data_IF_297913971709
#
_entry.id   IF_297913971709
#
_cell.length_a   1.000
_cell.length_b   1.000
_cell.length_c   1.000
_cell.angle_alpha   90.00
_cell.angle_beta   90.00
_cell.angle_gamma   90.00
#
_symmetry.space_group_name_H-M   'P 1'
#
loop_
_entity.id
_entity.type
_entity.pdbx_description
1 polymer ?
#
# COMPACT_ATOMS: atom_id res chain seq x y z
N UNK A 1 -23.99 0.08 14.94
CA UNK A 1 -22.97 -1.16 14.81
C UNK A 1 -22.24 -1.14 15.82
N UNK A 2 -21.53 -2.67 16.15
CA UNK A 2 -20.15 -2.39 17.22
C UNK A 2 -19.47 -3.97 16.15
N UNK A 3 -18.20 -3.44 15.81
CA UNK A 3 -17.37 -3.94 15.08
C UNK A 3 -15.63 -4.42 15.89
N UNK A 4 -15.87 -5.73 15.66
CA UNK A 4 -14.02 -6.35 16.20
C UNK A 4 -13.44 -5.70 15.33
N UNK A 5 -12.31 -5.23 15.09
CA UNK A 5 -11.05 -5.24 14.25
C UNK A 5 -10.34 -5.73 14.93
N UNK A 6 -9.42 -6.31 13.63
CA UNK A 6 -8.14 -7.07 14.14
C UNK A 6 -7.29 -6.76 13.02
N UNK A 7 -6.52 -5.90 13.73
CA UNK A 7 -5.19 -5.77 13.28
C UNK A 7 -3.86 -5.56 14.01
N UNK A 8 -2.45 -6.11 13.45
CA UNK A 8 -1.44 -5.79 14.72
C UNK A 8 -0.71 -4.38 14.50
N UNK A 9 -1.10 -3.96 13.75
CA UNK A 9 -0.41 -2.79 13.13
C UNK A 9 -1.84 -1.34 13.02
N UNK A 10 -1.65 -0.32 13.59
CA UNK A 10 -2.48 0.58 12.91
C UNK A 10 -1.97 2.20 12.57
N UNK A 11 -1.45 2.88 11.49
CA UNK A 11 -0.85 4.10 11.25
C UNK A 11 -0.59 4.72 10.64
N UNK A 12 -0.40 5.55 10.14
CA UNK A 12 -0.54 6.44 8.64
C UNK A 12 1.10 6.63 7.85
N UNK A 13 2.24 5.82 8.48
CA UNK A 13 3.38 5.27 7.55
C UNK A 13 2.88 4.69 6.65
N UNK A 14 2.52 3.38 6.80
CA UNK A 14 2.46 2.16 5.99
C UNK A 14 1.07 2.16 5.00
N UNK A 15 0.73 1.75 4.13
CA UNK A 15 -0.23 2.11 3.31
C UNK A 15 -1.34 1.30 3.48
N UNK A 16 -1.32 0.05 3.89
CA UNK A 16 -2.80 -1.13 4.28
C UNK A 16 -2.58 -0.52 6.02
N UNK A 17 -1.67 0.24 6.96
CA UNK A 17 -2.51 0.21 8.25
C UNK A 17 -2.90 1.97 7.65
N UNK A 18 -2.39 2.68 6.91
CA UNK A 18 -2.92 3.90 6.95
C UNK A 18 -4.23 3.83 6.29
N UNK A 19 -4.86 2.95 5.12
CA UNK A 19 -5.82 2.94 5.08
C UNK A 19 -7.05 2.23 5.75
N UNK A 20 -6.44 1.68 6.93
CA UNK A 20 -7.37 0.69 7.52
C UNK A 20 -7.35 1.87 9.05
N UNK A 21 -6.79 2.46 9.02
CA UNK A 21 -7.23 4.10 10.27
C UNK A 21 -7.86 5.31 9.69
N UNK A 22 -7.57 5.19 8.48
CA UNK A 22 -8.53 6.22 7.63
C UNK A 22 -10.43 5.83 7.36
N UNK A 23 -10.46 4.45 7.58
CA UNK A 23 -11.45 3.88 7.49
C UNK A 23 -12.18 3.97 8.59
N UNK A 24 -11.41 3.51 10.05
CA UNK A 24 -11.65 3.12 11.21
C UNK A 24 -12.30 5.00 11.70
N UNK A 25 -11.64 5.54 11.06
CA UNK A 25 -12.48 6.93 11.76
C UNK A 25 -13.40 7.52 11.23
N UNK A 26 -13.51 7.44 9.94
CA UNK A 26 -14.81 7.48 8.87
C UNK A 26 -15.97 6.34 9.47
N UNK A 27 -15.31 5.14 9.68
CA UNK A 27 -16.69 4.26 10.12
C UNK A 27 -17.14 5.11 11.87
N UNK A 28 -16.06 5.54 12.40
CA UNK A 28 -16.55 5.56 13.93
C UNK A 28 -17.44 7.12 13.36
N UNK A 29 -17.10 8.14 12.90
CA UNK A 29 -17.57 9.30 12.85
C UNK A 29 -19.08 9.72 12.09
N UNK A 30 -18.54 8.74 10.57
CA UNK A 30 -19.88 8.99 9.72
C UNK A 30 -21.16 8.24 10.68
N UNK A 31 -20.77 7.23 10.55
CA UNK A 31 -21.98 5.97 10.47
C UNK A 31 -21.88 5.42 12.11
N UNK A 32 -21.19 6.23 12.68
CA UNK A 32 -21.51 5.99 14.77
C UNK A 32 -20.66 4.65 14.96
N UNK A 33 -20.26 3.91 14.35
CA UNK A 33 -19.81 2.74 15.01
C UNK A 33 -18.69 2.32 15.73
N UNK A 34 -19.11 1.62 16.61
CA UNK A 34 -18.62 1.28 18.01
C UNK A 34 -17.27 0.00 17.53
N UNK A 35 -16.05 0.76 17.28
CA UNK A 35 -14.94 -0.04 17.16
C UNK A 35 -13.84 -0.83 18.28
N UNK A 36 -14.20 -1.73 18.58
CA UNK A 36 -13.00 -2.45 19.77
C UNK A 36 -11.98 -2.57 18.31
N UNK A 37 -11.00 -2.12 18.35
CA UNK A 37 -9.44 -2.67 17.89
C UNK A 37 -9.02 -3.28 18.51
N UNK A 38 -8.45 -4.63 18.40
CA UNK A 38 -7.26 -5.57 18.99
C UNK A 38 -6.19 -5.30 17.64
N UNK A 39 -5.09 -4.63 18.87
CA UNK A 39 -3.87 -4.34 18.01
C UNK A 39 -3.03 -4.75 19.08
N UNK A 40 -1.21 -4.83 18.31
CA UNK A 40 -0.73 -4.59 19.17
C UNK A 40 0.55 -3.02 19.45
N UNK A 41 0.06 -2.47 18.39
CA UNK A 41 0.74 -0.73 18.27
C UNK A 41 -0.15 -0.43 17.42
N UNK A 42 -1.16 1.01 17.73
CA UNK A 42 -1.63 2.27 17.48
C UNK A 42 -1.12 3.55 17.54
N UNK A 43 -0.70 3.88 16.20
CA UNK A 43 -0.01 5.57 16.34
C UNK A 43 -1.52 6.43 15.29
N UNK A 44 -1.11 7.96 15.78
CA UNK A 44 -2.32 8.69 14.64
C UNK A 44 -3.67 8.50 14.59
N UNK A 45 -4.16 8.04 15.40
CA UNK A 45 -5.56 7.44 15.30
C UNK A 45 -6.33 8.43 16.26
N UNK A 46 -6.95 9.62 15.50
CA UNK A 46 -7.90 10.89 16.33
C UNK A 46 -8.90 10.18 16.54
N UNK A 47 -9.70 9.38 16.55
CA UNK A 47 -10.82 9.20 17.37
C UNK A 47 -10.72 8.11 18.36
N UNK A 48 -9.27 7.90 19.04
CA UNK A 48 -9.53 6.94 20.17
C UNK A 48 -10.35 7.45 21.30
N UNK A 49 -11.04 6.72 21.84
CA UNK A 49 -11.94 6.88 23.16
C UNK A 49 -11.29 5.31 24.27
N UNK A 50 -11.32 6.03 25.49
CA UNK A 50 -10.52 5.17 26.33
C UNK A 50 -11.83 4.00 26.66
N UNK A 51 -10.99 2.95 26.57
CA UNK A 51 -11.61 1.52 27.00
C UNK A 51 -12.41 1.80 28.22
N UNK A 52 -13.71 1.87 28.08
CA UNK A 52 -14.84 1.80 29.58
C UNK A 52 -16.41 1.07 28.50
N UNK A 53 -16.40 -0.16 28.96
CA UNK A 53 -17.45 -0.91 28.60
C UNK A 53 -18.87 -0.62 29.09
N UNK A 54 -19.37 0.76 29.64
CA UNK A 54 -20.29 1.26 29.79
C UNK A 54 -20.92 1.59 28.52
N UNK A 55 -22.43 2.02 29.21
CA UNK A 55 -23.05 2.01 28.09
C UNK A 55 -23.47 3.71 27.47
N UNK A 56 -22.21 4.10 26.91
CA UNK A 56 -22.42 5.21 25.96
C UNK A 56 -22.75 4.83 24.79
N UNK A 57 -23.98 5.73 24.20
CA UNK A 57 -24.05 5.29 22.60
C UNK A 57 -23.38 5.99 21.45
N UNK A 58 -22.24 6.51 21.90
CA UNK A 58 -21.36 7.24 20.80
C UNK A 58 -20.43 6.51 20.13
N UNK A 59 -20.04 6.27 18.89
CA UNK A 59 -19.32 5.87 17.70
C UNK A 59 -17.74 6.59 18.18
N UNK A 60 -16.96 5.39 17.67
CA UNK A 60 -15.55 5.83 18.33
C UNK A 60 -14.78 4.20 17.89
N UNK A 61 -13.19 4.80 18.33
CA UNK A 61 -12.32 3.54 18.48
C UNK A 61 -12.12 2.58 19.67
N UNK A 62 -11.88 2.03 20.13
CA UNK A 62 -11.87 1.53 21.28
C UNK A 62 -10.67 0.89 21.50
N UNK A 63 -9.53 0.83 21.25
CA UNK A 63 -8.43 0.31 21.42
C UNK A 63 -7.72 -0.97 22.30
N UNK A 64 -7.84 -2.33 22.14
CA UNK A 64 -7.70 -3.45 23.30
C UNK A 64 -6.14 -3.33 22.99
N UNK A 65 -5.17 -3.35 23.61
CA UNK A 65 -3.75 -3.83 23.18
C UNK A 65 -3.35 -5.21 23.71
N UNK A 66 -3.07 -6.18 22.64
CA UNK A 66 -2.72 -7.09 22.67
C UNK A 66 -1.24 -7.30 22.79
N UNK A 67 -0.43 -8.03 23.37
CA UNK A 67 1.37 -7.86 23.94
C UNK A 67 1.87 -8.58 22.44
N UNK A 68 2.67 -7.90 22.13
CA UNK A 68 3.71 -8.55 21.08
C UNK A 68 5.07 -9.36 21.83
N UNK A 69 5.82 -10.23 21.19
CA UNK A 69 6.66 -10.95 21.50
C UNK A 69 7.80 -10.36 20.20
N UNK A 70 8.77 -10.61 21.03
CA UNK A 70 10.08 -10.48 20.46
C UNK A 70 10.24 -11.96 19.17
N UNK A 71 11.06 -11.99 18.21
CA UNK A 71 11.63 -13.14 17.86
C UNK A 71 11.08 -13.51 16.41
N UNK A 72 11.35 -14.34 15.91
CA UNK A 72 11.05 -14.74 14.19
C UNK A 72 9.91 -14.26 13.58
N UNK A 73 9.81 -14.19 12.77
CA UNK A 73 8.44 -13.23 12.27
C UNK A 73 7.21 -14.28 12.30
N UNK A 74 7.21 -15.35 11.86
CA UNK A 74 6.30 -16.58 11.92
C UNK A 74 6.26 -16.93 13.59
N UNK A 75 6.81 -16.61 14.26
CA UNK A 75 6.49 -16.40 15.47
C UNK A 75 5.61 -15.91 16.50
N UNK A 76 5.71 -14.68 16.19
CA UNK A 76 5.06 -13.24 15.80
C UNK A 76 3.57 -13.33 15.75
N UNK A 77 4.08 -13.70 14.55
CA UNK A 77 2.70 -13.93 14.16
C UNK A 77 1.65 -14.80 14.52
N UNK A 78 2.37 -16.31 14.49
CA UNK A 78 1.65 -17.56 15.68
C UNK A 78 0.99 -16.92 16.95
N UNK A 79 1.95 -15.89 17.59
CA UNK A 79 1.52 -15.89 18.54
C UNK A 79 0.16 -14.74 18.77
N UNK A 80 0.39 -13.26 17.54
CA UNK A 80 -0.83 -12.75 17.82
C UNK A 80 -1.82 -13.33 16.77
N UNK A 81 -1.97 -14.23 16.25
CA UNK A 81 -2.94 -14.68 15.31
C UNK A 81 -3.59 -15.40 16.81
N UNK A 82 -3.12 -15.86 17.28
CA UNK A 82 -3.71 -17.00 18.77
C UNK A 82 -4.73 -15.88 19.53
N UNK A 83 -3.58 -15.59 19.93
CA UNK A 83 -3.77 -14.13 21.35
C UNK A 83 -4.80 -13.21 21.39
N UNK A 84 -4.69 -12.46 20.05
CA UNK A 84 -5.67 -12.00 19.52
C UNK A 84 -7.15 -12.56 19.87
N UNK A 85 -7.63 -13.88 19.35
CA UNK A 85 -8.88 -14.22 19.41
C UNK A 85 -9.14 -14.57 20.96
N UNK A 86 -8.22 -15.23 21.68
CA UNK A 86 -8.28 -15.39 23.22
C UNK A 86 -8.61 -13.67 24.05
N UNK A 87 -7.88 -12.75 23.87
CA UNK A 87 -8.28 -11.72 23.98
C UNK A 87 -10.02 -10.37 23.86
N UNK A 88 -10.45 -10.88 22.26
CA UNK A 88 -11.62 -11.07 21.97
C UNK A 88 -12.45 -12.16 22.95
N UNK A 89 -12.41 -13.00 22.92
CA UNK A 89 -12.96 -14.43 23.75
C UNK A 89 -13.28 -14.02 25.21
N UNK A 90 -12.24 -13.30 25.90
CA UNK A 90 -11.98 -12.46 27.14
C UNK A 90 -12.83 -11.95 27.56
N UNK A 91 -12.96 -10.51 26.51
CA UNK A 91 -13.47 -9.42 26.90
C UNK A 91 -15.29 -9.54 26.36
N UNK A 92 -15.60 -11.04 25.45
CA UNK A 92 -17.10 -11.37 25.33
C UNK A 92 -17.88 -12.32 26.54
N UNK A 93 -16.93 -13.14 27.14
CA UNK A 93 -17.08 -13.92 28.27
C UNK A 93 -16.87 -12.89 29.59
N UNK A 94 -15.56 -12.11 29.74
CA UNK A 94 -15.95 -11.46 31.20
C UNK A 94 -16.48 -10.21 31.45
N UNK A 95 -16.26 -9.11 30.31
CA UNK A 95 -16.62 -8.20 30.14
C UNK A 95 -17.69 -7.80 29.41
N UNK A 96 -18.83 -8.58 28.93
CA UNK A 96 -20.13 -8.39 28.61
C UNK A 96 -19.86 -7.58 26.87
N UNK A 97 -18.52 -7.72 26.27
CA UNK A 97 -18.43 -7.06 25.20
C UNK A 97 -19.33 -7.99 24.38
N UNK A 98 -20.07 -7.80 22.99
CA UNK A 98 -20.75 -7.71 21.82
C UNK A 98 -20.34 -7.36 20.53
N UNK A 99 -19.91 -8.01 19.30
CA UNK A 99 -19.64 -7.55 18.14
C UNK A 99 -20.94 -7.98 17.37
N UNK A 100 -20.77 -7.70 16.85
CA UNK A 100 -21.74 -7.76 15.39
C UNK A 100 -21.47 -8.59 14.33
N UNK A 101 -20.07 -8.13 14.08
CA UNK A 101 -19.05 -8.71 13.04
C UNK A 101 -17.64 -8.57 13.55
N UNK A 102 -17.04 -9.41 12.89
CA UNK A 102 -15.33 -9.21 13.14
C UNK A 102 -14.43 -8.93 11.53
N UNK A 103 -13.96 -7.85 11.10
CA UNK A 103 -13.48 -7.23 9.83
C UNK A 103 -11.72 -7.42 10.30
N UNK A 104 -11.40 -7.96 9.09
CA UNK A 104 -10.18 -7.56 9.85
C UNK A 104 -8.83 -7.83 7.81
N UNK A 105 -8.18 -6.47 7.63
CA UNK A 105 -6.86 -6.35 6.95
C UNK A 105 -5.99 -7.31 6.78
N UNK A 106 -6.71 -8.74 5.87
CA UNK A 106 -6.06 -9.83 5.39
C UNK A 106 -6.29 -10.86 6.81
N UNK A 107 -5.54 -11.49 6.78
CA UNK A 107 -5.07 -13.03 7.51
C UNK A 107 -5.11 -12.83 9.21
N UNK A 108 -5.43 -11.83 9.50
CA UNK A 108 -5.22 -11.59 11.11
C UNK A 108 -5.52 -12.02 11.88
N UNK A 109 -6.97 -12.66 11.31
CA UNK A 109 -7.56 -13.92 12.84
C UNK A 109 -8.74 -14.96 11.63
N UNK A 110 -8.99 -16.06 11.93
CA UNK A 110 -9.55 -17.18 11.50
C UNK A 110 -11.33 -17.02 11.34
N UNK A 111 -11.63 -16.27 11.99
CA UNK A 111 -13.06 -15.97 12.41
C UNK A 111 -14.02 -14.48 11.85
N UNK A 112 -12.99 -14.18 11.50
CA UNK A 112 -13.52 -12.94 10.36
C UNK A 112 -14.91 -12.81 9.74
N UNK A 113 -15.61 -12.12 9.74
CA UNK A 113 -16.72 -12.24 8.77
C UNK A 113 -16.25 -11.38 7.71
N UNK A 114 -15.64 -10.42 7.81
CA UNK A 114 -15.21 -9.38 6.95
C UNK A 114 -13.71 -9.88 6.40
N UNK A 115 -13.33 -9.42 5.35
CA UNK A 115 -11.58 -9.36 5.10
C UNK A 115 -11.87 -8.39 3.90
N UNK A 116 -10.86 -7.78 4.45
CA UNK A 116 -10.49 -6.50 3.02
C UNK A 116 -8.87 -6.99 2.35
N UNK A 117 -8.95 -7.84 1.42
CA UNK A 117 -7.77 -8.18 0.74
C UNK A 117 -6.21 -6.86 0.61
N UNK A 118 -5.48 -6.85 1.07
CA UNK A 118 -4.65 -5.82 0.84
C UNK A 118 -2.91 -6.28 -0.13
N UNK A 119 -3.07 -8.28 0.40
CA UNK A 119 -1.60 -8.81 -0.11
C UNK A 119 -2.38 -10.47 -0.34
N UNK A 120 -1.79 -10.77 -1.02
CA UNK A 120 -1.62 -11.92 -1.30
C UNK A 120 -0.85 -12.72 -1.04
N UNK A 121 -0.13 -13.78 0.00
CA UNK A 121 0.75 -14.68 0.05
C UNK A 121 1.20 -15.82 -0.77
N UNK A 122 -0.12 -16.00 -1.45
CA UNK A 122 -0.08 -17.11 -2.52
C UNK A 122 1.39 -16.27 -3.93
N UNK A 123 0.46 -15.10 -4.18
CA UNK A 123 1.32 -14.25 -4.91
C UNK A 123 2.65 -14.08 -4.36
N UNK A 124 2.51 -13.59 -3.36
CA UNK A 124 4.53 -13.45 -3.00
C UNK A 124 5.12 -14.41 -3.03
N UNK A 125 4.56 -15.75 -2.53
CA UNK A 125 5.43 -17.35 -2.76
C UNK A 125 6.38 -17.09 -4.34
N UNK A 126 5.07 -16.84 -5.00
CA UNK A 126 5.36 -17.10 -6.61
C UNK A 126 6.40 -16.03 -6.79
N UNK A 127 6.23 -15.21 -6.79
CA UNK A 127 7.58 -13.76 -6.97
C UNK A 127 8.81 -14.31 -6.29
N UNK A 128 8.73 -14.86 -4.64
CA UNK A 128 10.16 -14.79 -4.14
C UNK A 128 11.09 -15.97 -4.73
N UNK A 129 9.85 -17.24 -5.71
CA UNK A 129 10.97 -18.16 -6.38
C UNK A 129 11.60 -17.63 -7.60
N UNK A 130 10.89 -16.45 -7.78
CA UNK A 130 11.37 -15.78 -9.50
C UNK A 130 12.54 -14.81 -8.95
N UNK A 131 12.73 -14.51 -7.72
CA UNK A 131 14.11 -13.45 -7.55
C UNK A 131 15.48 -13.91 -6.61
N UNK A 132 14.85 -15.51 -6.84
CA UNK A 132 16.54 -16.17 -6.56
C UNK A 132 17.93 -15.21 -6.60
N UNK A 133 17.94 -14.62 -7.89
CA UNK A 133 19.71 -14.21 -8.30
C UNK A 133 19.80 -13.30 -7.79
N UNK A 134 19.10 -12.35 -7.15
CA UNK A 134 20.20 -10.77 -6.81
C UNK A 134 20.15 -11.13 -4.98
N UNK A 135 20.00 -11.95 -4.29
CA UNK A 135 20.29 -12.02 -2.56
C UNK A 135 20.96 -12.84 -2.42
N UNK A 136 21.90 -12.52 -1.85
CA UNK A 136 23.03 -13.25 -1.13
C UNK A 136 22.59 -14.28 0.11
N UNK A 137 21.48 -13.83 0.41
CA UNK A 137 20.63 -14.05 1.82
C UNK A 137 20.85 -15.44 1.81
N UNK A 138 21.40 -15.97 2.93
CA UNK A 138 22.08 -16.89 3.40
C UNK A 138 21.04 -18.40 3.21
N UNK A 139 21.32 -19.46 3.27
CA UNK A 139 20.60 -20.75 3.27
C UNK A 139 19.06 -20.86 4.00
N UNK A 140 19.53 -20.41 5.46
CA UNK A 140 18.44 -20.08 6.38
C UNK A 140 17.30 -19.53 6.70
N UNK A 141 17.58 -18.15 5.92
CA UNK A 141 16.85 -16.93 5.54
C UNK A 141 15.82 -17.34 4.14
N UNK A 142 16.48 -18.08 3.42
CA UNK A 142 15.67 -18.36 2.70
C UNK A 142 14.75 -19.57 3.10
N UNK A 143 14.80 -20.72 3.64
CA UNK A 143 14.31 -21.80 4.86
C UNK A 143 12.99 -20.80 5.22
N UNK A 144 13.41 -19.68 6.06
CA UNK A 144 12.40 -19.19 7.40
C UNK A 144 11.66 -18.70 6.39
N UNK A 145 12.11 -18.17 5.48
CA UNK A 145 10.95 -17.18 4.12
C UNK A 145 10.13 -17.90 3.36
N UNK A 146 10.62 -19.46 3.25
CA UNK A 146 9.66 -20.38 2.11
C UNK A 146 8.41 -20.86 3.24
N UNK A 147 8.91 -21.07 4.77
CA UNK A 147 8.04 -21.86 5.25
C UNK A 147 6.85 -20.59 5.87
N UNK A 148 7.32 -19.45 5.90
CA UNK A 148 6.22 -18.53 6.50
C UNK A 148 5.79 -18.35 5.66
N UNK A 149 6.01 -17.80 3.99
CA UNK A 149 5.10 -18.18 2.94
C UNK A 149 4.26 -19.17 2.90
N UNK A 150 4.34 -20.21 3.35
CA UNK A 150 4.04 -21.53 2.58
C UNK A 150 2.73 -21.83 4.05
N UNK A 151 3.18 -21.03 5.24
CA UNK A 151 2.27 -21.38 6.47
C UNK A 151 0.79 -20.12 6.21
N UNK A 152 1.66 -19.21 5.34
CA UNK A 152 0.31 -17.68 5.49
C UNK A 152 -0.70 -18.29 4.22
N UNK A 153 0.44 -18.92 3.25
CA UNK A 153 -0.64 -19.30 1.71
C UNK A 153 -1.31 -20.45 2.40
N UNK A 154 -1.29 -21.33 3.50
CA UNK A 154 -2.30 -22.56 3.81
C UNK A 154 -3.63 -21.55 4.60
N UNK A 155 -3.12 -20.25 5.24
CA UNK A 155 -4.14 -19.99 6.22
C UNK A 155 -4.62 -19.24 5.07
N UNK A 156 -4.61 -18.30 3.94
CA UNK A 156 -5.29 -17.98 2.77
C UNK A 156 -6.23 -18.91 2.36
N UNK A 157 -5.63 -19.84 2.04
CA UNK A 157 -6.72 -21.48 1.52
C UNK A 157 -7.97 -21.49 2.64
N UNK A 158 -7.84 -21.25 3.59
CA UNK A 158 -8.50 -21.51 5.04
C UNK A 158 -9.57 -20.74 4.75
N UNK A 159 -9.13 -19.37 5.19
CA UNK A 159 -9.80 -18.09 5.25
C UNK A 159 -10.55 -17.52 3.84
N UNK A 160 -9.85 -17.53 2.85
CA UNK A 160 -10.53 -16.57 1.53
C UNK A 160 -11.76 -17.98 0.68
N UNK A 161 -10.96 -19.09 0.72
CA UNK A 161 -11.78 -20.53 0.20
C UNK A 161 -13.29 -20.57 1.11
N UNK A 162 -13.53 -20.14 2.46
CA UNK A 162 -14.46 -20.10 2.90
C UNK A 162 -15.81 -19.02 2.32
N UNK A 163 -16.87 -20.07 2.14
CA UNK A 163 -17.77 -18.83 1.23
C UNK A 163 -18.34 -17.77 2.51
N UNK A 164 -19.00 -18.29 3.84
CA UNK A 164 -19.22 -17.54 4.65
C UNK A 164 -18.28 -16.17 4.91
N UNK A 165 -17.59 -16.27 4.40
CA UNK A 165 -16.26 -14.97 4.34
C UNK A 165 -16.82 -14.19 3.78
N UNK A 166 -16.82 -12.62 4.19
CA UNK A 166 -17.10 -11.80 2.97
C UNK A 166 -16.07 -11.16 2.45
N UNK A 167 -15.30 -10.84 1.34
CA UNK A 167 -14.22 -10.21 0.76
C UNK A 167 -14.73 -9.43 0.06
N UNK A 168 -13.79 -8.50 0.07
CA UNK A 168 -13.49 -7.36 -0.38
C UNK A 168 -11.83 -6.98 -1.26
N UNK A 169 -11.73 -6.81 -2.23
CA UNK A 169 -10.73 -6.37 -2.97
C UNK A 169 -10.42 -4.83 -3.17
N UNK A 170 -8.64 -4.89 -2.96
CA UNK A 170 -8.67 -3.43 -2.97
C UNK A 170 -8.18 -3.04 -4.34
N UNK A 171 -8.64 -3.32 -5.42
CA UNK A 171 -8.05 -3.46 -6.90
C UNK A 171 -8.71 -4.96 -7.77
N UNK A 172 -9.01 -4.22 -8.82
CA UNK A 172 -9.65 -5.68 -9.84
C UNK A 172 -8.39 -6.31 -10.11
N UNK A 173 -7.16 -6.17 -9.93
CA UNK A 173 -6.37 -7.21 -10.02
C UNK A 173 -6.36 -8.19 -8.97
N UNK A 174 -6.34 -7.51 -7.97
CA UNK A 174 -6.76 -8.25 -6.18
C UNK A 174 -7.73 -8.99 -6.39
N UNK A 175 -8.73 -8.31 -7.19
CA UNK A 175 -9.84 -9.98 -6.83
C UNK A 175 -9.81 -10.61 -8.01
N UNK A 176 -8.86 -10.44 -9.48
CA UNK A 176 -8.61 -11.51 -10.25
C UNK A 176 -7.84 -12.96 -9.94
N UNK A 177 -6.57 -12.24 -9.10
CA UNK A 177 -6.00 -12.92 -8.12
C UNK A 177 -6.64 -13.69 -6.99
N UNK A 178 -8.07 -12.78 -6.14
CA UNK A 178 -8.60 -14.30 -5.30
C UNK A 178 -9.30 -15.29 -6.20
N UNK A 179 -9.97 -14.93 -7.80
CA UNK A 179 -10.71 -15.95 -8.50
C UNK A 179 -9.78 -17.16 -8.96
N UNK A 180 -8.48 -16.53 -9.10
CA UNK A 180 -7.46 -17.57 -9.58
C UNK A 180 -6.85 -18.27 -8.71
N UNK A 181 -6.78 -18.20 -7.39
CA UNK A 181 -6.30 -18.95 -5.86
C UNK A 181 -7.52 -19.53 -5.18
N UNK A 182 -8.58 -18.82 -5.24
CA UNK A 182 -9.29 -19.30 -4.32
C UNK A 182 -10.99 -19.63 -4.90
N UNK A 183 -10.78 -19.04 -6.23
CA UNK A 183 -12.17 -19.50 -7.31
C UNK A 183 -13.29 -18.31 -6.67
N UNK A 184 -12.87 -17.12 -5.88
CA UNK A 184 -13.83 -16.26 -5.66
C UNK A 184 -14.11 -15.93 -6.75
N UNK A 185 -15.52 -15.27 -7.35
CA UNK A 185 -15.86 -14.56 -8.42
C UNK A 185 -16.79 -13.08 -7.55
N UNK A 186 -17.08 -13.58 -6.71
CA UNK A 186 -17.97 -12.68 -5.62
C UNK A 186 -17.13 -11.27 -4.95
N UNK A 187 -16.30 -10.95 -5.46
CA UNK A 187 -15.75 -9.92 -4.81
C UNK A 187 -15.49 -8.38 -4.75
N UNK A 188 -16.19 -8.16 -4.52
CA UNK A 188 -16.38 -6.66 -5.01
C UNK A 188 -15.19 -5.81 -4.42
N UNK A 189 -15.08 -4.67 -5.60
CA UNK A 189 -13.56 -3.89 -5.53
C UNK A 189 -14.15 -2.50 -5.03
N UNK A 190 -12.93 -2.46 -3.69
CA UNK A 190 -13.15 -0.93 -2.90
C UNK A 190 -11.99 -0.26 -2.78
N UNK A 191 -11.80 0.27 -3.73
CA UNK A 191 -10.29 0.81 -4.05
C UNK A 191 -9.57 1.80 -2.77
N UNK A 192 -8.69 1.78 -2.46
CA UNK A 192 -7.62 2.31 -1.58
C UNK A 192 -8.30 4.06 -2.10
N UNK A 193 -7.63 5.12 -1.47
CA UNK A 193 -8.27 5.93 -1.72
C UNK A 193 -7.01 7.64 -0.70
N UNK A 194 -6.94 8.70 -1.40
CA UNK A 194 -5.85 9.55 -1.05
C UNK A 194 -6.49 10.58 -0.49
N UNK A 195 -6.08 11.51 0.04
CA UNK A 195 -6.34 12.87 0.94
C UNK A 195 -6.02 14.15 0.26
N UNK A 196 -7.25 14.64 -0.30
CA UNK A 196 -7.04 15.50 -1.28
C UNK A 196 -6.35 16.83 -0.53
N UNK A 197 -6.44 16.75 0.65
CA UNK A 197 -6.02 17.88 1.81
C UNK A 197 -4.83 17.56 2.25
N UNK A 198 -3.88 16.69 1.93
CA UNK A 198 -2.92 16.27 1.72
C UNK A 198 -2.11 15.76 0.41
N UNK A 199 -2.67 15.73 -0.87
CA UNK A 199 -1.91 15.80 -2.06
C UNK A 199 -2.83 16.48 -3.36
N UNK A 200 -2.43 17.45 -3.23
CA UNK A 200 -2.94 17.65 -4.69
C UNK A 200 -1.74 19.02 -5.36
N UNK A 201 -2.29 19.16 -6.75
CA UNK A 201 -1.03 19.99 -7.84
C UNK A 201 -0.73 21.20 -6.75
N UNK A 202 -1.64 21.98 -6.22
CA UNK A 202 -1.87 23.01 -5.82
C UNK A 202 -0.51 22.94 -4.38
N UNK A 203 -0.84 21.99 -3.52
CA UNK A 203 0.14 21.77 -2.65
C UNK A 203 1.55 21.84 -2.68
N UNK A 204 1.27 21.03 -4.02
CA UNK A 204 2.53 20.64 -4.53
C UNK A 204 3.56 21.40 -5.45
N UNK A 205 3.04 22.33 -6.03
CA UNK A 205 3.46 23.12 -6.83
C UNK A 205 4.21 24.48 -5.66
N UNK A 206 3.08 24.80 -4.73
CA UNK A 206 4.23 25.46 -3.99
C UNK A 206 4.90 25.22 -3.00
N UNK A 207 5.49 23.92 -3.03
CA UNK A 207 6.58 23.64 -2.11
C UNK A 207 7.47 23.15 -3.36
N UNK A 208 7.51 23.24 -4.24
CA UNK A 208 8.58 22.59 -5.10
C UNK A 208 9.65 23.66 -5.40
N UNK A 209 9.72 24.75 -5.38
CA UNK A 209 11.41 25.27 -5.22
C UNK A 209 12.20 25.23 -3.93
N UNK A 210 11.66 24.82 -2.72
CA UNK A 210 12.09 24.69 -1.77
C UNK A 210 12.47 23.02 -1.43
N UNK A 211 11.65 22.40 -2.24
CA UNK A 211 11.77 20.82 -2.24
C UNK A 211 13.06 20.21 -3.05
N UNK A 212 12.95 21.36 -3.73
CA UNK A 212 14.49 21.19 -5.22
C UNK A 212 15.58 21.56 -4.57
N UNK A 213 15.57 23.07 -3.50
CA UNK A 213 16.95 23.04 -3.19
C UNK A 213 17.30 22.43 -2.23
N UNK A 214 15.81 21.95 -1.80
CA UNK A 214 16.63 20.82 0.10
C UNK A 214 17.86 19.85 -0.73
N UNK A 215 17.65 19.41 -1.92
CA UNK A 215 18.23 17.96 -2.90
C UNK A 215 19.21 18.77 -3.81
N UNK A 216 19.69 20.30 -3.89
CA UNK A 216 20.10 20.41 -5.18
C UNK A 216 19.85 20.29 -6.37
N UNK A 217 18.74 19.99 -6.63
CA UNK A 217 18.03 19.75 -7.62
C UNK A 217 18.21 20.81 -9.08
N UNK A 218 18.66 21.15 -9.86
CA UNK A 218 18.66 22.09 -10.65
C UNK A 218 17.23 22.28 -11.14
N UNK A 219 16.95 23.47 -11.99
CA UNK A 219 15.46 23.84 -12.29
C UNK A 219 15.37 22.69 -13.85
N UNK A 220 16.77 22.79 -14.57
CA UNK A 220 16.55 21.85 -15.67
C UNK A 220 16.51 20.16 -15.77
N UNK A 221 17.09 19.93 -14.77
CA UNK A 221 16.97 18.74 -14.39
C UNK A 221 15.40 17.90 -14.27
N UNK A 222 15.44 16.99 -15.06
CA UNK A 222 13.70 16.07 -14.58
C UNK A 222 14.33 15.00 -13.60
N UNK A 223 13.09 15.18 -12.77
CA UNK A 223 13.48 14.35 -11.39
C UNK A 223 11.88 13.39 -11.23
N UNK A 224 13.01 12.09 -11.67
CA UNK A 224 12.12 11.17 -11.05
C UNK A 224 11.87 10.23 -9.95
N UNK A 225 10.48 9.95 -9.19
CA UNK A 225 10.45 9.72 -7.85
C UNK A 225 10.16 7.94 -7.80
N UNK A 226 10.61 7.72 -6.79
CA UNK A 226 10.34 6.47 -6.49
C UNK A 226 10.33 6.02 -5.09
N UNK A 227 8.85 6.01 -4.94
CA UNK A 227 8.55 5.72 -3.21
C UNK A 227 8.45 4.14 -2.82
N UNK A 228 8.34 3.65 -1.59
CA UNK A 228 7.96 2.52 -1.07
C UNK A 228 9.13 1.97 -0.73
N UNK A 229 8.62 0.59 0.21
CA UNK A 229 9.42 -0.49 0.62
C UNK A 229 9.63 -1.35 -0.04
N UNK A 230 10.70 -2.30 0.17
CA UNK A 230 10.68 -3.46 -0.84
C UNK A 230 11.35 -3.08 -2.30
N UNK A 231 12.43 -2.04 -2.65
CA UNK A 231 12.91 -1.65 -3.63
C UNK A 231 12.71 -2.42 -5.11
N UNK A 232 13.40 -3.89 -4.94
CA UNK A 232 13.36 -5.39 -5.69
C UNK A 232 11.90 -5.10 -6.38
N UNK A 233 10.89 -4.90 -5.32
CA UNK A 233 9.48 -5.44 -5.93
C UNK A 233 8.89 -4.25 -6.20
N UNK A 234 9.47 -2.94 -5.89
CA UNK A 234 9.30 -1.41 -6.66
C UNK A 234 9.52 -1.45 -8.47
N UNK A 235 10.63 -2.43 -8.48
CA UNK A 235 11.35 -2.57 -9.46
C UNK A 235 12.22 -1.37 -9.52
N UNK A 236 13.03 -1.13 -8.79
CA UNK A 236 14.27 -0.46 -8.69
C UNK A 236 14.99 -0.43 -9.47
N UNK A 237 15.58 -2.25 -9.95
CA UNK A 237 16.26 -2.64 -10.88
C UNK A 237 15.98 -1.92 -12.15
N UNK A 238 14.65 -2.16 -12.70
CA UNK A 238 14.57 -1.81 -13.68
C UNK A 238 14.61 0.14 -14.06
N UNK A 239 14.37 0.21 -13.52
CA UNK A 239 14.62 2.37 -13.31
C UNK A 239 16.12 2.39 -13.42
N UNK A 240 16.46 1.75 -12.73
CA UNK A 240 18.44 1.88 -12.79
C UNK A 240 18.27 1.52 -13.96
N UNK A 241 18.17 0.79 -14.51
CA UNK A 241 19.19 0.06 -16.04
C UNK A 241 18.54 1.18 -17.19
N UNK A 242 17.06 1.69 -16.99
CA UNK A 242 16.37 2.55 -17.74
C UNK A 242 17.50 3.96 -17.82
N UNK A 243 17.77 4.38 -17.06
CA UNK A 243 18.45 5.25 -16.47
C UNK A 243 20.06 5.28 -17.17
N UNK A 244 20.67 4.08 -17.89
CA UNK A 244 21.73 3.85 -18.34
C UNK A 244 21.08 4.49 -19.74
N UNK A 245 20.08 4.18 -20.29
CA UNK A 245 19.44 4.87 -21.78
C UNK A 245 19.61 6.08 -21.97
N UNK A 246 19.24 6.90 -20.40
CA UNK A 246 18.85 8.19 -20.76
C UNK A 246 20.23 8.78 -20.31
N UNK A 247 21.31 8.92 -20.71
CA UNK A 247 22.76 9.36 -20.57
C UNK A 247 23.18 10.99 -21.15
N UNK A 248 22.41 10.69 -22.15
CA UNK A 248 21.91 12.12 -22.89
C UNK A 248 20.99 13.17 -22.12
N UNK A 249 20.84 12.84 -21.33
CA UNK A 249 19.39 13.56 -20.39
C UNK A 249 19.76 14.05 -19.31
N UNK A 250 19.59 15.46 -18.67
CA UNK A 250 19.76 15.69 -17.48
C UNK A 250 18.24 14.78 -16.33
N UNK A 251 18.73 13.63 -15.94
CA UNK A 251 17.73 13.44 -15.12
C UNK A 251 18.66 12.40 -14.09
N UNK A 252 17.44 12.92 -13.13
CA UNK A 252 17.71 11.79 -11.53
C UNK A 252 16.55 11.65 -11.16
N UNK A 253 17.32 10.63 -10.37
CA UNK A 253 16.17 10.04 -9.69
C UNK A 253 15.96 9.88 -7.72
N UNK A 254 15.34 10.33 -7.29
CA UNK A 254 14.97 10.33 -5.89
C UNK A 254 14.38 9.00 -5.66
N UNK A 255 15.28 8.38 -4.68
CA UNK A 255 14.27 7.00 -4.36
C UNK A 255 14.40 7.33 -2.92
N UNK A 256 12.50 7.25 -2.39
CA UNK A 256 12.28 7.31 -0.86
C UNK A 256 11.85 5.81 -0.18
N UNK A 257 12.48 5.52 0.67
CA UNK A 257 12.08 4.17 1.64
C UNK A 257 12.80 3.59 2.61
N UNK A 258 12.23 2.65 3.30
CA UNK A 258 13.47 2.08 4.57
C UNK A 258 13.46 0.93 4.08
N UNK A 259 14.37 0.49 2.71
CA UNK A 259 14.97 -0.53 2.33
C UNK A 259 17.06 -0.27 3.40
N UNK A 260 17.19 -1.36 2.92
CA UNK A 260 18.80 -0.94 2.81
C UNK A 260 19.30 -0.17 1.44
N UNK A 261 20.04 0.79 1.74
CA UNK A 261 20.62 1.32 0.02
C UNK A 261 21.72 0.93 -0.33
N UNK A 262 22.24 -0.23 0.82
CA UNK A 262 23.87 -0.37 0.37
C UNK A 262 23.64 -1.16 -1.42
N UNK A 263 23.28 -2.30 -1.30
CA UNK A 263 22.86 -3.24 -2.35
C UNK A 263 22.75 -2.06 -3.94
N UNK A 264 22.09 -1.39 -3.37
CA UNK A 264 21.13 -0.44 -4.80
C UNK A 264 22.36 0.90 -5.23
N UNK A 265 23.36 1.27 -4.32
CA UNK A 265 24.49 2.43 -4.14
C UNK A 265 25.37 1.71 -5.29
N UNK A 266 25.67 0.22 -4.60
CA UNK A 266 26.50 -0.37 -5.13
C UNK A 266 26.12 -1.02 -6.73
N UNK A 267 24.84 -1.32 -7.44
CA UNK A 267 24.37 -1.23 -8.24
C UNK A 267 24.19 -0.44 -9.47
N UNK A 268 23.68 0.87 -8.38
CA UNK A 268 24.14 2.38 -9.78
C UNK A 268 25.15 2.43 -10.02
N UNK A 269 26.18 2.42 -9.29
CA UNK A 269 27.40 2.51 -9.31
C UNK A 269 27.99 1.48 -10.40
N UNK A 270 28.34 0.11 -10.67
CA UNK A 270 28.01 -0.87 -11.18
C UNK A 270 27.73 -0.55 -12.29
N UNK A 271 26.08 0.43 -12.91
CA UNK A 271 25.36 1.25 -13.94
C UNK A 271 26.36 2.41 -14.45
N UNK A 272 27.20 3.05 -13.73
CA UNK A 272 27.43 4.36 -14.37
C UNK A 272 26.33 5.42 -13.97
N UNK A 273 25.49 5.39 -12.87
CA UNK A 273 24.09 6.01 -12.36
C UNK A 273 24.17 6.65 -10.93
N UNK A 274 24.79 6.37 -10.55
CA UNK A 274 25.49 6.18 -9.04
C UNK A 274 24.94 8.30 -8.89
N UNK A 275 26.05 8.94 -9.80
CA UNK A 275 25.67 10.53 -9.14
C UNK A 275 23.73 11.20 -9.25
N UNK A 276 23.23 10.23 -10.60
CA UNK A 276 22.55 10.56 -10.46
C UNK A 276 21.33 10.25 -10.03
N UNK A 277 21.18 9.39 -8.97
CA UNK A 277 20.43 9.00 -7.55
C UNK A 277 20.85 9.81 -6.18
N UNK A 278 19.59 10.03 -5.45
CA UNK A 278 19.49 10.47 -4.28
C UNK A 278 18.46 9.16 -3.76
N UNK A 279 19.36 9.01 -2.39
CA UNK A 279 18.66 8.06 -1.29
C UNK A 279 17.97 8.83 -0.38
N UNK A 280 16.70 8.65 0.20
CA UNK A 280 16.10 9.13 1.18
C UNK A 280 15.16 8.38 2.13
N UNK A 281 15.81 8.57 3.33
CA UNK A 281 14.62 7.40 4.63
C UNK A 281 13.12 8.14 4.68
N UNK A 282 12.13 7.50 4.74
CA UNK A 282 10.67 7.58 5.05
C UNK A 282 10.92 9.18 5.85
N UNK A 283 9.37 10.37 5.77
CA UNK A 283 9.94 11.34 6.17
C UNK A 283 8.34 11.31 6.40
N UNK A 284 8.00 12.03 7.65
CA UNK A 284 6.19 12.37 8.00
C UNK A 284 5.66 13.65 6.83
N UNK A 285 6.64 14.06 6.36
CA UNK A 285 5.85 15.05 5.07
C UNK A 285 6.58 14.80 3.66
N UNK A 286 5.95 13.56 3.34
CA UNK A 286 5.99 12.82 1.94
C UNK A 286 5.65 13.71 1.07
N UNK A 287 4.99 14.78 0.93
CA UNK A 287 4.63 15.57 -0.37
C UNK A 287 5.73 16.18 -0.82
N UNK A 288 6.80 16.50 -0.01
CA UNK A 288 8.19 17.38 -0.39
C UNK A 288 9.18 16.72 -1.08
N UNK A 289 8.72 15.03 -0.98
CA UNK A 289 9.67 14.22 -2.24
C UNK A 289 8.41 14.44 -3.33
N UNK A 290 7.10 14.41 -3.32
CA UNK A 290 6.41 14.61 -4.91
C UNK A 290 6.50 16.06 -5.46
N UNK A 291 6.69 16.81 -4.87
CA UNK A 291 6.92 18.34 -4.83
C UNK A 291 8.09 18.92 -5.57
N UNK A 292 9.46 17.91 -5.00
CA UNK A 292 10.58 18.24 -6.15
C UNK A 292 10.61 17.09 -7.48
N UNK A 293 9.63 16.32 -7.97
CA UNK A 293 9.55 15.56 -8.64
C UNK A 293 8.57 16.05 -10.06
N UNK A 294 9.18 15.14 -11.21
CA UNK A 294 8.15 15.87 -12.32
C UNK A 294 7.81 14.45 -13.06
N UNK A 295 8.12 13.27 -12.79
CA UNK A 295 7.60 11.78 -12.82
C UNK A 295 7.48 11.20 -11.93
N UNK A 296 6.51 10.65 -11.34
CA UNK A 296 6.68 9.21 -10.40
C UNK A 296 6.50 7.79 -11.34
N UNK A 297 7.54 7.19 -10.74
CA UNK A 297 8.18 5.69 -11.45
C UNK A 297 8.24 4.73 -10.77
N UNK A 298 7.06 3.61 -11.18
CA UNK A 298 7.39 2.68 -10.26
C UNK A 298 7.09 1.15 -10.95
N UNK A 299 7.77 0.66 -11.79
CA UNK A 299 7.21 -0.32 -12.23
C UNK A 299 7.31 -1.61 -11.42
N UNK A 300 6.22 -1.69 -10.80
CA UNK A 300 6.19 -2.95 -9.97
C UNK A 300 6.08 -4.12 -10.47
N UNK A 301 6.89 -5.22 -9.66
CA UNK A 301 6.01 -6.84 -10.21
C UNK A 301 4.97 -7.24 -9.16
N UNK A 302 4.64 -6.39 -8.08
CA UNK A 302 3.54 -6.73 -7.76
C UNK A 302 3.30 -5.85 -6.62
N UNK A 303 2.05 -5.04 -6.47
CA UNK A 303 1.81 -3.95 -5.91
C UNK A 303 -0.59 -4.08 -5.92
N UNK A 304 -0.57 -4.35 -4.98
CA UNK A 304 -1.94 -4.15 -4.16
C UNK A 304 -2.83 -3.49 -4.85
N UNK A 305 -2.21 -2.33 -4.14
CA UNK A 305 -3.47 -1.03 -4.98
C UNK A 305 -2.11 0.08 -5.73
N UNK A 306 -0.95 0.30 -5.26
CA UNK A 306 -0.60 1.23 -5.53
C UNK A 306 -0.59 2.81 -5.08
N UNK A 307 -0.34 2.90 -3.73
CA UNK A 307 -0.83 3.99 -2.83
C UNK A 307 0.05 5.62 -3.45
N UNK A 308 1.60 4.75 -3.25
CA UNK A 308 2.55 5.89 -3.88
C UNK A 308 1.86 6.59 -5.23
N UNK A 309 1.62 5.56 -6.19
CA UNK A 309 1.03 5.86 -7.55
C UNK A 309 -0.30 6.88 -7.83
N UNK A 310 -1.39 6.53 -6.93
CA UNK A 310 -2.49 7.05 -6.42
C UNK A 310 -2.30 8.32 -6.33
N UNK A 311 -1.17 9.24 -4.88
CA UNK A 311 -0.47 10.04 -4.78
C UNK A 311 0.49 11.24 -5.59
N UNK A 312 0.88 10.47 -6.60
CA UNK A 312 1.47 11.22 -7.26
C UNK A 312 0.76 11.54 -8.52
N UNK A 313 -0.38 10.98 -8.91
CA UNK A 313 -2.05 11.41 -9.57
C UNK A 313 -2.44 12.40 -8.80
N UNK A 314 -2.59 12.48 -7.73
CA UNK A 314 -3.53 13.66 -6.74
C UNK A 314 -2.60 14.75 -6.77
N UNK A 315 -1.17 14.86 -6.69
CA UNK A 315 -0.37 15.92 -6.55
C UNK A 315 -0.10 16.57 -8.54
N UNK A 316 -0.77 15.94 -9.40
CA UNK A 316 -0.43 16.26 -10.58
C UNK A 316 1.17 15.59 -11.37
N UNK A 317 1.40 14.51 -11.08
CA UNK A 317 2.81 14.25 -11.99
C UNK A 317 2.11 13.21 -13.04
N UNK A 318 2.32 13.11 -14.12
CA UNK A 318 2.84 11.59 -14.69
C UNK A 318 3.10 11.00 -13.98
N UNK A 319 2.61 9.26 -14.07
CA UNK A 319 2.72 8.58 -13.60
C UNK A 319 3.32 7.79 -14.54
N UNK A 320 4.31 6.48 -14.45
CA UNK A 320 4.51 5.29 -15.05
C UNK A 320 4.68 4.02 -13.62
N UNK A 321 3.58 3.41 -14.26
CA UNK A 321 3.83 1.97 -12.86
C UNK A 321 3.57 1.05 -14.14
N UNK A 322 3.30 -0.50 -13.80
CA UNK A 322 2.91 -1.99 -14.23
C UNK A 322 1.63 -2.28 -14.41
N UNK A 323 1.22 -3.44 -15.12
CA UNK A 323 0.15 -4.21 -15.22
C UNK A 323 -0.05 -4.94 -13.91
N UNK A 324 1.19 -5.26 -12.75
CA UNK A 324 1.30 -5.53 -11.81
C UNK A 324 0.68 -4.95 -10.80
N UNK A 325 0.31 -3.54 -11.22
CA UNK A 325 0.08 -2.43 -9.99
C UNK A 325 -1.68 -3.02 -9.96
N UNK A 326 -2.33 -2.96 -9.06
CA UNK A 326 -3.52 -2.95 -8.95
C UNK A 326 -4.40 -1.50 -9.55
N UNK A 327 -3.72 -0.11 -9.17
CA UNK A 327 -4.16 1.10 -9.70
C UNK A 327 -4.15 1.27 -11.53
N UNK A 328 -2.91 0.39 -11.87
CA UNK A 328 -3.03 -0.11 -13.53
C UNK A 328 -4.32 0.11 -14.02
N UNK A 329 -5.24 -0.97 -12.83
CA UNK A 329 -6.38 -1.00 -13.89
C UNK A 329 -7.37 -0.10 -13.95
N UNK A 330 -7.32 0.91 -13.13
CA UNK A 330 -8.03 2.07 -13.60
C UNK A 330 -7.13 3.24 -13.87
N UNK A 331 -5.93 2.97 -14.78
CA UNK A 331 -5.38 4.20 -15.34
C UNK A 331 -6.32 3.89 -17.35
N UNK A 332 -6.04 4.86 -17.42
CA UNK A 332 -6.04 5.38 -19.42
C UNK A 332 -4.49 5.09 -20.05
N UNK A 333 -3.84 4.62 -20.05
CA UNK A 333 -2.58 4.52 -21.03
C UNK A 333 -2.50 5.50 -21.70
N UNK A 334 -0.96 6.52 -21.71
CA UNK A 334 -1.18 7.83 -22.17
C UNK A 334 -2.41 8.62 -22.37
N UNK A 335 -2.91 8.77 -21.55
CA UNK A 335 -3.71 9.86 -21.30
C UNK A 335 -3.17 10.74 -19.54
N UNK A 336 -3.90 9.64 -18.30
CA UNK A 336 -3.72 9.99 -17.25
C UNK A 336 -2.56 8.78 -16.06
N UNK A 337 -1.31 8.19 -17.06
CA UNK A 337 -0.55 7.50 -16.79
C UNK A 337 0.01 6.46 -17.68
N UNK A 338 1.09 6.14 -17.85
CA UNK A 338 1.90 5.22 -18.49
C UNK A 338 1.62 3.90 -18.12
N UNK A 339 1.32 2.65 -18.54
CA UNK A 339 1.50 0.81 -17.99
C UNK A 339 1.91 0.62 -18.59
N UNK A 340 3.88 -0.27 -17.99
CA UNK A 340 4.13 -1.51 -18.41
C UNK A 340 3.49 -2.75 -18.65
N UNK A 341 3.50 -3.23 -19.45
CA UNK A 341 2.78 -5.02 -19.27
C UNK A 341 3.93 -5.85 -18.48
N UNK A 342 4.90 -5.59 -18.65
CA UNK A 342 6.39 -6.42 -18.66
C UNK A 342 7.00 -5.22 -17.17
N UNK A 343 6.69 -5.79 -16.20
CA UNK A 343 7.68 -4.49 -15.03
C UNK A 343 9.23 -4.42 -15.09
N UNK A 344 9.83 -5.70 -16.00
CA UNK A 344 11.25 -6.26 -15.97
C UNK A 344 11.62 -5.32 -17.72
N UNK A 345 10.94 -4.90 -18.39
CA UNK A 345 11.40 -4.10 -19.30
C UNK A 345 11.46 -2.77 -19.81
N UNK A 346 13.09 -2.95 -19.46
CA UNK A 346 13.88 -1.62 -19.32
C UNK A 346 13.66 -0.82 -20.78
N UNK A 347 13.52 -1.31 -21.65
CA UNK A 347 13.65 -0.26 -23.29
C UNK A 347 12.30 0.32 -22.92
N UNK A 348 11.15 -0.34 -23.07
CA UNK A 348 10.22 0.24 -23.34
C UNK A 348 10.16 1.67 -21.87
N UNK A 349 10.10 1.21 -20.65
CA UNK A 349 10.64 1.82 -19.67
C UNK A 349 11.23 3.28 -19.86
N UNK A 350 12.65 3.24 -20.53
CA UNK A 350 13.08 3.82 -21.14
C UNK A 350 13.14 4.90 -22.41
N UNK A 351 12.30 4.72 -23.13
CA UNK A 351 11.44 4.85 -24.35
C UNK A 351 10.30 6.12 -23.74
N UNK A 352 9.60 5.37 -22.69
CA UNK A 352 8.71 6.32 -22.01
C UNK A 352 8.95 7.61 -21.41
N UNK A 353 9.85 7.18 -20.95
CA UNK A 353 10.95 7.94 -19.86
C UNK A 353 11.35 9.32 -21.25
N UNK A 354 12.09 8.47 -22.17
CA UNK A 354 12.58 10.05 -23.17
C UNK A 354 11.53 10.88 -23.54
N UNK A 355 10.14 10.18 -23.99
CA UNK A 355 9.41 10.77 -24.36
C UNK A 355 9.15 11.88 -23.32
N UNK A 356 8.60 11.18 -21.99
CA UNK A 356 7.98 12.30 -20.82
C UNK A 356 9.44 13.75 -21.04
N UNK A 357 10.42 13.49 -20.46
CA UNK A 357 11.70 14.19 -20.59
C UNK A 357 11.73 15.30 -21.68
N UNK A 358 11.21 15.22 -22.96
CA UNK A 358 11.58 15.60 -24.35
C UNK A 358 10.04 16.67 -24.94
N UNK A 359 9.04 16.10 -23.94
CA UNK A 359 8.06 16.54 -24.28
C UNK A 359 6.90 17.48 -22.69
N UNK A 360 7.66 18.95 -22.19
CA UNK A 360 7.15 19.39 -21.20
C UNK A 360 5.09 19.50 -21.32
N UNK A 361 4.57 20.02 -22.49
CA UNK A 361 3.62 20.00 -22.59
C UNK A 361 2.73 18.16 -22.29
N UNK A 362 3.65 17.25 -23.14
CA UNK A 362 3.09 16.33 -22.80
C UNK A 362 2.74 15.78 -21.28
N UNK A 363 3.91 16.16 -20.17
CA UNK A 363 4.15 15.67 -19.04
C UNK A 363 3.09 16.70 -18.07
N UNK A 364 2.59 17.62 -18.70
CA UNK A 364 1.66 18.87 -18.19
C UNK A 364 0.37 18.43 -17.91
N UNK A 365 -0.09 17.82 -19.75
CA UNK A 365 -1.67 17.09 -20.01
C UNK A 365 -1.74 15.97 -19.32
N UNK A 366 -1.22 14.81 -18.96
CA UNK A 366 -0.67 13.85 -18.24
C UNK A 366 -1.04 14.09 -17.00
N UNK A 367 -0.38 15.04 -16.29
CA UNK A 367 -0.31 14.85 -14.70
C UNK A 367 -1.62 15.55 -14.15
N UNK A 368 -2.09 17.00 -15.24
CA UNK A 368 -3.53 16.96 -15.17
C UNK A 368 -4.94 16.32 -14.95
N UNK A 369 -4.54 15.61 -16.06
CA UNK A 369 -5.61 14.10 -16.26
C UNK A 369 -5.38 12.84 -15.31
N UNK A 370 -3.91 13.18 -14.52
CA UNK A 370 -3.90 12.11 -13.50
C UNK A 370 -4.44 12.68 -11.69
N UNK A 371 -4.41 13.60 -11.98
CA UNK A 371 -4.92 14.65 -10.66
C UNK A 371 -6.54 14.87 -10.85
N UNK A 372 -7.10 14.84 -12.18
CA UNK A 372 -8.74 14.76 -12.23
C UNK A 372 -9.45 13.33 -12.23
N UNK A 373 -8.49 12.19 -12.75
CA UNK A 373 -8.79 11.01 -12.63
C UNK A 373 -8.74 10.35 -11.21
N UNK A 374 -8.25 11.07 -10.55
CA UNK A 374 -7.57 10.56 -8.64
C UNK A 374 -8.81 11.06 -7.71
N UNK A 375 -9.49 12.19 -8.06
CA UNK A 375 -10.52 13.14 -7.64
C UNK A 375 -11.64 11.99 -7.30
N UNK A 376 -11.76 10.46 -7.64
CA UNK A 376 -12.83 9.60 -7.50
C UNK A 376 -12.29 8.77 -6.55
N UNK A 377 -11.21 8.86 -6.03
CA UNK A 377 -10.61 7.99 -4.77
C UNK A 377 -11.00 8.59 -3.84
N UNK A 378 -11.74 9.00 -2.82
CA UNK A 378 -11.55 9.49 -1.28
C UNK A 378 -12.07 8.58 -0.70
N UNK A 379 -11.88 8.71 0.80
CA UNK A 379 -11.56 7.63 2.06
C UNK A 379 -13.01 7.68 1.98
N UNK A 380 -14.23 8.90 2.04
CA UNK A 380 -15.06 8.82 2.18
C UNK A 380 -15.84 8.08 1.33
N UNK A 381 -15.76 7.87 -0.36
CA UNK A 381 -16.72 6.45 -0.57
C UNK A 381 -15.87 5.59 -0.51
N UNK A 382 -14.75 5.22 -0.33
CA UNK A 382 -13.76 3.94 0.25
C UNK A 382 -15.04 3.56 1.71
N UNK A 383 -15.00 4.35 2.62
CA UNK A 383 -15.58 4.00 3.98
C UNK A 383 -17.38 3.62 3.97
N UNK A 384 -17.63 4.68 2.65
CA UNK A 384 -19.67 4.53 2.02
C UNK A 384 -19.58 3.15 1.58
N UNK A 385 -18.23 2.27 1.14
CA UNK A 385 -18.21 1.23 0.29
C UNK A 385 -18.14 0.08 1.20
N UNK A 386 -16.92 0.05 1.99
CA UNK A 386 -17.30 -0.95 3.00
C UNK A 386 -18.41 -0.55 4.38
N UNK A 387 -18.70 0.39 4.27
CA UNK A 387 -19.91 0.66 5.12
C UNK A 387 -21.30 -0.40 4.75
N UNK A 388 -21.64 -0.57 3.25
CA UNK A 388 -22.51 -1.20 2.29
C UNK A 388 -22.49 -2.70 2.74
N UNK A 389 -20.99 -2.96 2.59
CA UNK A 389 -20.24 -4.31 2.99
C UNK A 389 -20.79 -4.92 4.25
N UNK A 390 -20.53 -4.25 5.23
CA UNK A 390 -20.79 -4.11 6.49
C UNK A 390 -22.31 -4.16 6.72
N UNK A 391 -22.95 -3.99 5.97
CA UNK A 391 -24.64 -3.90 6.45
C UNK A 391 -25.32 -5.02 5.78
N UNK A 392 -24.70 -5.41 4.93
CA UNK A 392 -25.23 -6.96 3.67
C UNK A 392 -24.73 -7.93 4.80
N UNK A 393 -23.32 -8.39 5.08
CA UNK A 393 -23.04 -8.87 6.29
C UNK A 393 -23.44 -9.04 7.34
N UNK A 394 -24.34 -7.75 7.71
CA UNK A 394 -25.00 -7.99 9.26
C UNK A 394 -26.85 -8.69 9.24
N UNK A 395 -27.44 -8.16 7.73
CA UNK A 395 -28.30 -8.93 7.48
C UNK A 395 -28.48 -10.68 6.86
N UNK A 396 -27.40 -11.31 6.78
CA UNK A 396 -27.19 -12.66 6.39
C UNK A 396 -26.64 -13.73 7.97
#
# INVERSE_FOLDING_TARGET
MRLAVVSPFVDRRHGTERALAELLERLARNYNCKIHLYSQRVEDLSVQVPVRFSAGNTGGVYWHKVPSIPGPHLFQFLFWFHLNRFYRWMDKSFRGASFDLVLSPGINCSDANIVIVHALFHRLRELSKETTSVSEAGFLRRWHRGAYYGFLSRLEDRIYSNPEVSLAAVSPRTAQLLEKYFRRQDVPVIPNAVDPLQFSPVLRLARRAQARALRQFLDDELVLLLIGNDWANKGLPTVLKALTELSDMRVRLLVVGDDDPAPWRELARKLGVADRCVWESPCADILNAYAAADVYVSPSREDSFGMPVAEGMACGLPVITSACAGIAAFLRDGVDGLVLEDPLDTKTLAERLRTLCGQPGLRARMGCAAADASCKWTWDRNAAAVWRLLQRASSD
#
